data_IF_739024705079
#
_entry.id   IF_739024705079
#
_cell.length_a   1.000
_cell.length_b   1.000
_cell.length_c   1.000
_cell.angle_alpha   90.00
_cell.angle_beta   90.00
_cell.angle_gamma   90.00
#
_symmetry.space_group_name_H-M   'P 1'
#
loop_
_entity.id
_entity.type
_entity.pdbx_description
1 polymer ?
#
# COMPACT_ATOMS: atom_id res chain seq x y z
N UNK A 1 9.84 -9.19 9.84
CA UNK A 1 9.87 -8.61 8.73
C UNK A 1 8.06 -8.82 8.24
N UNK A 2 7.42 -7.77 7.55
CA UNK A 2 6.53 -8.00 7.04
C UNK A 2 6.19 -8.57 6.12
N UNK A 3 5.73 -9.48 5.89
CA UNK A 3 4.79 -10.69 4.77
C UNK A 3 3.99 -10.46 4.32
N UNK A 4 3.64 -10.93 2.91
CA UNK A 4 2.70 -10.79 1.95
C UNK A 4 1.71 -11.54 2.35
N UNK A 5 0.14 -10.95 2.30
CA UNK A 5 -0.73 -12.26 2.50
C UNK A 5 -0.60 -13.21 1.87
N UNK A 6 -0.71 -12.94 0.37
CA UNK A 6 -1.06 -14.38 -0.56
C UNK A 6 0.23 -15.09 -1.01
N UNK A 7 1.71 -14.50 -0.62
CA UNK A 7 2.66 -15.74 -0.76
C UNK A 7 3.70 -15.72 0.56
N UNK A 8 3.57 -15.24 1.51
CA UNK A 8 4.49 -15.02 2.60
C UNK A 8 6.20 -14.82 2.14
N UNK A 9 6.36 -13.99 1.08
CA UNK A 9 7.37 -13.59 0.49
C UNK A 9 7.20 -11.99 1.26
N UNK A 10 8.60 -11.48 1.15
CA UNK A 10 8.68 -9.95 1.68
C UNK A 10 7.91 -8.88 1.47
N UNK A 11 7.10 -8.47 2.42
CA UNK A 11 6.11 -7.21 2.06
C UNK A 11 6.70 -5.96 1.18
N UNK A 12 6.20 -5.43 0.15
CA UNK A 12 6.97 -3.79 -0.17
C UNK A 12 5.70 -3.24 0.07
N UNK A 13 4.60 -3.67 0.03
CA UNK A 13 3.38 -2.53 0.22
C UNK A 13 2.27 -2.66 0.81
N UNK A 14 1.53 -1.99 1.46
CA UNK A 14 0.18 -2.02 2.31
C UNK A 14 -1.18 -0.78 2.05
N UNK A 15 -1.74 -1.94 1.93
CA UNK A 15 -3.19 -1.58 1.73
C UNK A 15 -3.67 -0.05 2.49
N UNK A 16 -3.80 0.83 1.94
CA UNK A 16 -4.36 2.35 2.23
C UNK A 16 -5.85 2.42 1.95
N UNK A 17 -6.15 3.62 2.49
CA UNK A 17 -7.19 4.20 1.89
C UNK A 17 -7.12 5.39 0.87
N UNK A 18 -7.95 6.24 0.35
CA UNK A 18 -7.65 7.12 -0.32
C UNK A 18 -7.03 8.72 0.10
N UNK A 19 -6.83 8.67 1.70
CA UNK A 19 -6.10 9.45 2.50
C UNK A 19 -4.73 9.08 3.13
N UNK A 20 -4.24 7.63 2.93
CA UNK A 20 -3.83 7.18 3.17
C UNK A 20 -3.20 6.46 4.50
N UNK A 21 -4.55 6.49 5.04
CA UNK A 21 -4.61 5.86 6.45
C UNK A 21 -4.68 4.04 6.41
N UNK A 22 -4.03 3.60 6.53
CA UNK A 22 -4.05 1.85 6.61
C UNK A 22 -5.50 1.50 7.23
N UNK A 23 -5.89 0.33 6.11
CA UNK A 23 -7.27 -0.46 6.11
C UNK A 23 -6.96 -1.37 7.61
N UNK A 24 -8.49 -1.37 8.15
CA UNK A 24 -8.19 -2.41 9.23
C UNK A 24 -9.42 -3.71 8.42
N UNK A 25 -8.71 -5.07 8.66
CA UNK A 25 -7.39 -5.42 9.10
C UNK A 25 -6.34 -4.90 8.56
N UNK A 26 -4.96 -4.47 8.92
CA UNK A 26 -3.48 -4.17 8.13
C UNK A 26 -3.58 -5.59 6.94
N UNK A 27 -3.45 -4.90 5.97
CA UNK A 27 -3.14 -5.68 4.96
C UNK A 27 -1.86 -5.91 3.94
N UNK A 28 -0.76 -6.19 4.14
CA UNK A 28 0.49 -5.77 3.46
C UNK A 28 0.86 -7.32 1.94
N UNK A 29 1.42 -6.44 1.30
CA UNK A 29 1.71 -6.85 0.17
C UNK A 29 3.09 -6.88 -0.73
N UNK A 30 3.58 -8.17 -1.48
CA UNK A 30 4.69 -8.22 -2.11
C UNK A 30 4.29 -7.33 -3.68
N UNK A 31 5.58 -6.59 -4.18
CA UNK A 31 5.29 -6.31 -5.02
C UNK A 31 4.48 -6.44 -6.23
N UNK A 32 4.52 -8.31 -6.56
CA UNK A 32 3.84 -9.28 -7.45
C UNK A 32 2.30 -8.99 -7.13
N UNK A 33 1.56 -9.69 -5.52
CA UNK A 33 0.35 -9.30 -5.39
C UNK A 33 -0.33 -8.06 -5.21
N UNK A 34 0.28 -7.17 -4.82
CA UNK A 34 -0.07 -5.68 -4.51
C UNK A 34 -1.05 -4.91 -5.72
N UNK A 35 -1.46 -5.33 -6.57
CA UNK A 35 -1.79 -4.98 -7.68
C UNK A 35 -2.40 -6.52 -8.86
N UNK A 36 -2.21 -7.56 -8.15
CA UNK A 36 -2.76 -8.64 -9.54
C UNK A 36 -4.59 -8.56 -9.10
N UNK A 37 -5.34 -8.39 -8.02
CA UNK A 37 -6.35 -8.55 -8.03
C UNK A 37 -7.14 -7.44 -8.07
N UNK A 38 -6.30 -6.07 -9.43
CA UNK A 38 -7.06 -4.98 -9.67
C UNK A 38 -6.98 -3.59 -8.60
N UNK A 39 -6.31 -3.68 -7.59
CA UNK A 39 -5.89 -2.68 -6.65
C UNK A 39 -4.82 -1.99 -7.49
N UNK A 40 -4.90 -0.42 -7.03
CA UNK A 40 -4.30 0.39 -8.11
C UNK A 40 -3.12 1.10 -7.01
N UNK A 41 -2.49 2.10 -8.05
CA UNK A 41 -1.31 2.65 -7.62
C UNK A 41 -1.20 4.20 -8.07
N UNK A 42 -1.19 5.39 -7.00
CA UNK A 42 -1.24 6.32 -7.10
C UNK A 42 -0.24 7.09 -7.93
N UNK A 43 -0.24 7.46 -9.35
CA UNK A 43 1.34 7.42 -10.00
C UNK A 43 2.10 8.83 -9.06
N UNK A 44 1.66 9.55 -8.46
CA UNK A 44 2.65 10.53 -7.65
C UNK A 44 3.29 9.47 -6.79
N UNK A 45 2.40 8.94 -5.30
CA UNK A 45 3.36 8.55 -4.75
C UNK A 45 4.47 7.30 -5.28
N UNK A 46 4.21 6.81 -6.08
CA UNK A 46 5.14 5.62 -7.01
C UNK A 46 6.25 6.43 -7.31
N UNK A 47 5.99 7.92 -8.29
CA UNK A 47 7.26 8.51 -8.92
C UNK A 47 7.94 9.15 -7.56
N UNK A 48 7.70 9.43 -6.51
CA UNK A 48 8.22 10.49 -5.61
C UNK A 48 8.65 9.42 -4.44
N UNK A 49 8.44 7.93 -4.21
CA UNK A 49 9.26 7.24 -3.91
C UNK A 49 8.20 7.17 -2.31
N UNK A 50 7.01 7.53 -2.13
CA UNK A 50 5.93 7.42 -0.99
C UNK A 50 6.03 6.46 -0.27
N UNK A 51 6.01 6.29 0.92
CA UNK A 51 5.70 5.22 1.58
C UNK A 51 5.02 5.59 3.28
N UNK A 52 4.29 4.21 3.47
CA UNK A 52 3.83 4.26 4.81
C UNK A 52 4.72 3.72 5.70
N UNK A 53 4.83 4.56 6.88
CA UNK A 53 5.10 3.95 8.04
C UNK A 53 4.07 2.41 9.00
N UNK A 54 4.97 1.49 8.61
CA UNK A 54 3.63 0.04 9.69
C UNK A 54 4.66 -0.46 10.25
N UNK A 55 3.95 -1.01 11.39
CA UNK A 55 4.70 -1.82 12.82
C UNK A 55 3.80 -3.03 12.98
N UNK A 56 4.88 -4.09 12.69
CA UNK A 56 3.93 -5.28 12.76
C UNK A 56 3.74 -5.83 14.48
N UNK A 57 3.35 -6.92 14.19
CA UNK A 57 3.10 -7.26 15.66
C UNK A 57 3.80 -8.14 16.44
N UNK A 58 5.73 -7.79 15.87
CA UNK A 58 6.36 -7.93 16.76
C UNK A 58 7.59 -6.32 17.53
N UNK A 59 6.58 -5.28 17.17
CA UNK A 59 7.02 -3.95 17.41
C UNK A 59 8.17 -3.64 16.31
N UNK A 60 8.13 -4.03 14.94
CA UNK A 60 8.86 -3.77 14.13
C UNK A 60 9.18 -3.21 13.12
N UNK A 61 9.58 -1.90 12.82
CA UNK A 61 9.21 -0.82 11.99
C UNK A 61 8.97 -1.14 10.48
N UNK A 62 8.57 -0.55 9.41
CA UNK A 62 8.79 -0.91 8.19
C UNK A 62 8.52 0.29 7.06
N UNK A 63 8.59 0.31 6.27
CA UNK A 63 8.42 1.74 5.17
C UNK A 63 7.62 0.60 3.79
N UNK A 64 6.79 0.91 3.96
CA UNK A 64 5.80 0.55 2.41
C UNK A 64 5.39 0.86 1.71
N UNK A 65 4.81 0.77 0.38
CA UNK A 65 4.58 1.43 -0.14
C UNK A 65 2.83 1.61 -0.28
N UNK A 66 2.28 2.77 -0.61
CA UNK A 66 0.83 2.71 -0.45
C UNK A 66 0.24 1.74 -1.68
N UNK A 67 -0.54 1.05 -1.82
CA UNK A 67 -1.73 -0.01 -2.78
C UNK A 67 -2.88 0.56 -2.14
N UNK A 68 -4.05 0.56 -3.16
CA UNK A 68 -5.18 1.21 -2.99
C UNK A 68 -6.21 0.32 -3.69
N UNK A 69 -7.29 0.29 -2.99
CA UNK A 69 -8.73 -0.44 -3.55
C UNK A 69 -9.27 -0.24 -4.84
N UNK A 70 -9.14 -1.14 -5.71
CA UNK A 70 -10.26 -0.45 -6.94
C UNK A 70 -11.12 0.72 -6.85
N UNK A 71 -10.57 1.64 -7.61
CA UNK A 71 -11.81 3.15 -7.89
C UNK A 71 -11.79 3.69 -6.20
N UNK A 72 -10.62 3.75 -5.14
CA UNK A 72 -10.43 4.02 -4.56
C UNK A 72 -9.57 6.26 -4.38
N UNK A 73 -8.85 5.72 -6.14
CA UNK A 73 -8.24 6.75 -6.41
C UNK A 73 -9.28 7.63 -7.59
N UNK A 74 -8.83 8.95 -7.41
CA UNK A 74 -9.71 9.67 -8.21
C UNK A 74 -9.64 9.28 -10.05
N UNK A 75 -10.23 10.44 -10.78
CA UNK A 75 -9.99 10.21 -12.15
C UNK A 75 -8.73 10.50 -12.71
N UNK A 76 -7.90 11.13 -11.70
CA UNK A 76 -6.44 10.83 -12.39
C UNK A 76 -5.40 9.61 -11.79
N UNK A 77 -6.07 8.94 -11.27
CA UNK A 77 -5.19 7.75 -10.24
C UNK A 77 -4.17 8.54 -8.91
N UNK A 78 -4.47 9.18 -8.55
CA UNK A 78 -4.39 10.05 -7.62
C UNK A 78 -4.95 9.91 -6.37
N UNK A 79 -4.20 9.79 -4.92
CA UNK A 79 -5.12 10.05 -4.03
C UNK A 79 -4.96 10.88 -2.81
N UNK A 80 -6.01 11.88 -2.03
CA UNK A 80 -5.81 13.02 -1.30
C UNK A 80 -4.89 13.63 -1.30
N UNK A 81 -3.19 13.54 -1.31
CA UNK A 81 -2.19 14.36 -0.81
C UNK A 81 -1.93 14.98 -2.16
N UNK A 82 -2.36 14.69 -3.38
CA UNK A 82 -1.99 14.78 -4.50
C UNK A 82 -3.03 15.17 -5.38
N UNK A 83 -2.87 16.82 -5.92
CA UNK A 83 -4.24 16.91 -6.98
C UNK A 83 -3.87 16.07 -8.47
#
# INVERSE_FOLDING_TARGET
MATCEDCNREATHILVNYNHDTVQPEEVYCAEHAFDDGREMCSICENFGYAIEYTDENDEDYELQPTYAPGQLDAGHMCSDHP
#
